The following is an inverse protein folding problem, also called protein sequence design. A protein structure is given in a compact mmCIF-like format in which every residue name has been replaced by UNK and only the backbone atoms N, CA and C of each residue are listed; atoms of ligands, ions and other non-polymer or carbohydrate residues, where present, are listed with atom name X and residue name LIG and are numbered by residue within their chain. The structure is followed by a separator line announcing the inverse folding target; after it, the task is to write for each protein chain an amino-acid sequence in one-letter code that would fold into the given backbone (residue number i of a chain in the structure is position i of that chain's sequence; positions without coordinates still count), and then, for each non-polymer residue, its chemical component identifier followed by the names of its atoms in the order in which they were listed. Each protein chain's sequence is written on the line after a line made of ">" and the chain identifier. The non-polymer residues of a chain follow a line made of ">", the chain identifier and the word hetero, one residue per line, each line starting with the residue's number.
data_IF_063879092705
#
_entry.id   IF_063879092705
#
_cell.length_a   1.000
_cell.length_b   1.000
_cell.length_c   1.000
_cell.angle_alpha   90.00
_cell.angle_beta   90.00
_cell.angle_gamma   90.00
#
_symmetry.space_group_name_H-M   'P 1'
#
loop_
_entity.id
_entity.type
_entity.pdbx_description
1 polymer ?
#
# COMPACT_ATOMS: atom_id res chain seq x y z
N UNK A 1 12.49 -2.61 -11.99
CA UNK A 1 12.22 -2.89 -10.38
C UNK A 1 12.07 -3.83 -10.25
N UNK A 2 12.92 -4.89 -11.13
CA UNK A 2 12.77 -6.51 -10.66
C UNK A 2 13.75 -6.83 -9.31
N UNK A 3 14.46 -5.41 -8.68
CA UNK A 3 15.17 -6.00 -7.80
C UNK A 3 15.07 -4.90 -6.53
N UNK A 4 14.08 -4.57 -6.59
CA UNK A 4 13.65 -2.94 -5.76
C UNK A 4 12.41 -3.68 -4.90
N UNK A 5 12.22 -3.04 -3.32
CA UNK A 5 10.87 -3.38 -2.64
C UNK A 5 9.96 -2.45 -3.08
N UNK A 6 9.14 -3.16 -3.02
CA UNK A 6 7.94 -2.04 -3.21
C UNK A 6 6.10 -1.77 -2.19
N UNK A 7 5.76 -1.29 -2.05
CA UNK A 7 4.81 -0.78 -0.71
C UNK A 7 3.50 -0.67 -1.53
N UNK A 8 2.45 -1.43 -1.97
CA UNK A 8 1.36 -1.13 -2.41
C UNK A 8 0.40 -1.06 -1.16
N UNK A 9 0.41 0.17 -0.71
CA UNK A 9 -1.37 0.66 0.21
C UNK A 9 -2.73 1.66 -0.48
N UNK A 10 -3.13 0.57 -0.18
CA UNK A 10 -4.62 0.58 -1.06
C UNK A 10 -5.61 0.61 -0.13
N UNK A 11 -7.16 2.05 -0.39
CA UNK A 11 -8.13 2.08 0.29
C UNK A 11 -9.32 0.68 -0.28
N UNK A 12 -9.70 0.09 1.30
CA UNK A 12 -10.91 -1.06 0.43
C UNK A 12 -11.97 -0.18 0.04
N UNK A 13 -12.65 0.82 0.40
CA UNK A 13 -13.63 1.87 -0.08
C UNK A 13 -13.02 2.87 -1.17
N UNK A 14 -12.21 2.08 -2.12
CA UNK A 14 -11.32 3.45 -3.34
C UNK A 14 -13.13 3.21 -4.02
N UNK A 15 -13.33 4.55 -4.44
CA UNK A 15 -14.79 4.76 -5.33
C UNK A 15 -13.92 4.81 -6.33
N UNK A 16 -12.94 5.08 -6.98
CA UNK A 16 -11.94 5.35 -7.70
C UNK A 16 -11.08 4.87 -9.32
N UNK A 17 -10.50 3.89 -7.91
CA UNK A 17 -9.94 2.85 -8.47
C UNK A 17 -9.85 1.42 -7.34
N UNK A 18 -10.60 0.16 -8.21
CA UNK A 18 -11.01 -0.95 -7.50
C UNK A 18 -9.95 -1.67 -6.63
N UNK A 19 -9.79 -2.20 -5.32
CA UNK A 19 -8.74 -2.54 -5.09
C UNK A 19 -8.16 -3.60 -5.40
N UNK A 20 -8.89 -4.52 -6.17
CA UNK A 20 -8.27 -5.54 -7.47
C UNK A 20 -6.85 -5.39 -7.74
N UNK A 21 -6.64 -4.13 -8.23
CA UNK A 21 -5.17 -3.37 -9.20
C UNK A 21 -4.75 -3.57 -7.69
N UNK A 22 -4.55 -3.76 -6.61
CA UNK A 22 -3.34 -3.26 -5.98
C UNK A 22 -3.38 -5.00 -5.60
N UNK A 23 -3.91 -5.80 -5.73
CA UNK A 23 -3.99 -7.05 -5.23
C UNK A 23 -3.23 -7.62 -6.32
N UNK A 24 -3.46 -7.21 -8.12
CA UNK A 24 -3.03 -7.50 -9.20
C UNK A 24 -1.88 -7.49 -9.26
N UNK A 25 -1.18 -5.85 -9.14
CA UNK A 25 -0.19 -5.68 -8.82
C UNK A 25 0.82 -6.51 -7.61
N UNK A 26 0.15 -6.64 -6.39
CA UNK A 26 1.23 -7.29 -5.63
C UNK A 26 1.52 -8.97 -5.97
N UNK A 27 0.69 -9.33 -6.93
CA UNK A 27 0.82 -10.88 -7.32
C UNK A 27 1.69 -11.04 -8.72
N UNK A 28 1.92 -9.66 -9.39
CA UNK A 28 2.56 -9.24 -10.45
C UNK A 28 3.94 -8.45 -10.02
N UNK A 29 4.00 -8.11 -8.83
CA UNK A 29 5.65 -7.69 -8.62
C UNK A 29 6.31 -8.27 -7.50
N UNK A 30 7.52 -8.87 -7.75
CA UNK A 30 8.87 -9.18 -7.08
C UNK A 30 8.74 -8.36 -5.92
N UNK A 31 8.96 -8.99 -4.91
CA UNK A 31 9.39 -7.97 -3.57
C UNK A 31 8.27 -7.31 -3.00
N UNK A 32 7.34 -7.27 -3.47
CA UNK A 32 5.92 -6.11 -3.06
C UNK A 32 5.33 -6.76 -1.60
N UNK A 33 4.97 -5.27 -0.79
CA UNK A 33 4.06 -5.66 0.06
C UNK A 33 2.84 -4.94 -0.17
N UNK A 34 1.70 -5.98 0.05
CA UNK A 34 0.28 -5.20 0.13
C UNK A 34 0.03 -4.61 1.54
N UNK A 35 -0.65 -3.63 1.74
CA UNK A 35 -1.42 -2.90 2.82
C UNK A 35 -3.26 -2.57 2.17
N UNK A 36 -3.41 -3.33 2.64
CA UNK A 36 -5.08 -2.95 2.11
C UNK A 36 -5.65 -2.51 3.21
N UNK A 37 -6.60 -1.34 3.19
CA UNK A 37 -6.74 0.06 4.58
C UNK A 37 -8.38 -0.27 4.56
N UNK A 38 -9.23 -1.02 5.33
CA UNK A 38 -10.52 -1.28 5.48
C UNK A 38 -11.13 0.29 5.93
N UNK A 39 -12.18 0.57 5.42
CA UNK A 39 -12.94 1.71 4.94
C UNK A 39 -12.41 2.84 4.27
N UNK A 40 -10.84 3.33 4.05
CA UNK A 40 -10.64 3.89 3.57
C UNK A 40 -10.69 4.41 2.20
N UNK A 41 -10.93 5.20 1.34
CA UNK A 41 -11.57 6.03 0.65
C UNK A 41 -10.13 5.81 -0.22
N UNK A 42 -10.72 6.79 -2.46
CA UNK A 42 -9.75 6.49 -3.07
C UNK A 42 -8.57 8.45 -2.03
N UNK A 43 -9.00 9.27 -1.26
CA UNK A 43 -8.11 9.94 -0.73
C UNK A 43 -7.29 9.34 0.64
N UNK A 44 -7.81 8.47 1.28
CA UNK A 44 -7.46 7.75 2.55
C UNK A 44 -8.28 9.06 3.37
N UNK A 45 -9.55 9.81 3.50
CA UNK A 45 -10.34 10.56 4.12
C UNK A 45 -9.96 10.00 5.76
N UNK A 46 -10.07 10.65 6.84
CA UNK A 46 -9.58 10.23 7.80
C UNK A 46 -8.67 8.97 8.18
N UNK A 47 -7.94 8.25 7.38
CA UNK A 47 -7.16 7.45 7.37
C UNK A 47 -5.42 8.02 7.02
N UNK A 48 -5.16 9.10 6.79
CA UNK A 48 -3.89 9.88 6.32
C UNK A 48 -3.00 9.20 6.98
N UNK A 49 -3.02 9.04 8.68
CA UNK A 49 -1.98 9.51 9.69
C UNK A 49 -1.70 7.50 9.67
N UNK A 50 -2.81 6.46 9.47
CA UNK A 50 -2.34 5.39 8.95
C UNK A 50 -1.81 5.13 7.96
N UNK A 51 -2.19 5.90 6.56
CA UNK A 51 -1.20 5.51 5.84
C UNK A 51 0.36 5.83 5.70
N UNK A 52 0.35 6.88 6.58
CA UNK A 52 1.70 7.85 7.14
C UNK A 52 2.40 6.71 7.67
N UNK A 53 1.86 6.09 8.55
CA UNK A 53 2.52 5.34 9.60
C UNK A 53 2.69 3.78 8.37
N UNK A 54 2.04 3.29 7.91
CA UNK A 54 2.19 2.36 7.43
C UNK A 54 3.63 2.24 6.53
N UNK A 55 3.82 3.38 5.45
CA UNK A 55 4.72 3.76 5.04
C UNK A 55 5.94 3.89 6.03
N UNK A 56 6.38 4.99 6.44
CA UNK A 56 7.12 4.90 8.00
C UNK A 56 7.66 3.25 7.94
N UNK A 57 6.43 2.34 8.76
CA UNK A 57 7.08 1.16 9.13
C UNK A 57 8.11 0.52 8.19
N UNK A 58 7.58 0.36 6.59
CA UNK A 58 7.91 -0.10 5.61
C UNK A 58 9.57 0.33 5.48
N UNK A 59 9.24 2.01 5.40
CA UNK A 59 10.74 1.86 5.22
C UNK A 59 11.67 1.68 6.07
N UNK A 60 11.59 1.67 7.52
CA UNK A 60 12.74 1.33 8.36
C UNK A 60 12.77 -0.26 8.07
N UNK A 61 11.72 -1.23 8.02
CA UNK A 61 11.74 -2.46 7.81
C UNK A 61 12.82 -2.62 6.77
N UNK A 62 12.65 -1.92 5.89
CA UNK A 62 13.44 -2.21 4.06
C UNK A 62 14.92 -1.87 4.04
N UNK A 63 15.05 -0.78 4.33
CA UNK A 63 16.01 0.74 3.91
C UNK A 63 17.20 1.05 5.51
N UNK A 64 16.17 0.95 6.61
CA UNK A 64 17.21 1.28 7.74
C UNK A 64 17.37 0.09 9.01
N UNK A 65 18.62 -0.60 8.85
CA UNK A 65 19.34 -0.86 9.55
C UNK A 65 20.24 -0.58 10.06
#
# INVERSE_FOLDING_TARGET
>A
LQSKPVLICHGLADEVVDFSNAVYLHENLPLSKLKLVKDADHRFTDFIELREKLTAQWLEENFMR
#
